data_IF_947184569088
#
_entry.id   IF_947184569088
#
_cell.length_a   1.000
_cell.length_b   1.000
_cell.length_c   1.000
_cell.angle_alpha   90.00
_cell.angle_beta   90.00
_cell.angle_gamma   90.00
#
_symmetry.space_group_name_H-M   'P 1'
#
loop_
_entity.id
_entity.type
_entity.pdbx_description
1 polymer ?
#
# COMPACT_ATOMS: atom_id res chain seq x y z
N UNK A 1 14.10 70.95 28.73
CA UNK A 1 14.91 71.52 28.10
C UNK A 1 16.41 70.53 27.65
N UNK A 2 16.38 69.34 26.76
CA UNK A 2 16.97 68.21 26.42
C UNK A 2 17.13 66.75 27.20
N UNK A 3 17.32 65.71 27.04
CA UNK A 3 17.79 64.87 26.31
C UNK A 3 19.25 64.31 27.29
N UNK A 4 20.25 63.60 27.14
CA UNK A 4 19.97 62.27 26.11
C UNK A 4 20.31 61.13 26.74
N UNK A 5 19.81 59.98 26.49
CA UNK A 5 20.20 58.68 26.03
C UNK A 5 21.38 57.36 26.67
N UNK A 6 21.43 56.15 26.86
CA UNK A 6 21.97 54.99 26.40
C UNK A 6 22.76 54.37 27.99
N UNK A 7 22.79 53.64 29.09
CA UNK A 7 22.73 52.20 28.09
C UNK A 7 24.13 51.72 28.48
N UNK A 8 24.33 50.01 29.40
CA UNK A 8 24.66 49.09 29.08
C UNK A 8 24.12 48.45 30.93
N UNK A 9 23.49 47.56 31.16
CA UNK A 9 23.34 45.73 30.30
C UNK A 9 24.14 45.57 31.39
N UNK A 10 23.87 44.35 32.01
CA UNK A 10 23.92 42.59 31.75
C UNK A 10 22.97 41.85 32.93
N UNK A 11 22.97 40.81 31.65
CA UNK A 11 22.72 39.36 31.98
C UNK A 11 21.44 39.27 33.25
N UNK A 12 20.16 39.16 32.75
CA UNK A 12 19.21 37.82 33.21
C UNK A 12 19.70 36.57 32.23
N UNK A 13 19.78 35.19 32.94
CA UNK A 13 19.97 34.21 32.41
C UNK A 13 18.64 33.25 32.34
N UNK A 14 18.13 33.46 31.33
CA UNK A 14 17.31 32.52 30.74
C UNK A 14 17.71 30.45 30.41
N UNK A 15 16.87 30.47 31.55
CA UNK A 15 16.75 28.89 31.36
C UNK A 15 16.21 28.35 30.20
N UNK A 16 16.83 28.52 28.94
CA UNK A 16 16.41 28.02 28.13
C UNK A 16 16.13 26.58 28.01
N UNK A 17 15.15 25.74 28.87
CA UNK A 17 14.86 24.37 28.83
C UNK A 17 13.53 24.07 27.69
N UNK A 18 14.97 23.62 26.73
CA UNK A 18 14.49 23.12 25.39
C UNK A 18 14.07 22.00 26.06
N UNK A 19 12.63 22.09 25.54
CA UNK A 19 11.73 20.94 25.68
C UNK A 19 12.02 19.71 23.94
N UNK A 20 13.67 19.47 24.24
CA UNK A 20 13.29 18.22 23.33
C UNK A 20 12.56 17.21 22.97
N UNK A 21 11.38 17.75 22.89
CA UNK A 21 10.43 16.83 22.58
C UNK A 21 10.98 15.41 21.91
N UNK A 22 11.94 14.34 22.94
CA UNK A 22 12.27 12.97 22.52
C UNK A 22 10.90 12.46 21.83
N UNK A 23 11.17 12.86 20.11
CA UNK A 23 10.21 11.90 19.51
C UNK A 23 10.21 10.47 18.86
N UNK A 24 9.78 10.12 20.57
CA UNK A 24 9.97 8.51 20.52
C UNK A 24 8.82 8.09 19.84
N UNK A 25 8.61 7.80 18.35
CA UNK A 25 7.65 7.03 17.52
C UNK A 25 7.91 5.13 17.74
N UNK A 26 6.60 5.55 17.89
CA UNK A 26 6.04 3.70 18.25
C UNK A 26 5.70 2.99 17.03
N UNK A 27 6.07 3.77 15.43
CA UNK A 27 5.59 3.09 14.34
C UNK A 27 6.31 2.15 13.75
N UNK A 28 5.22 0.93 13.52
CA UNK A 28 4.85 -0.34 13.72
C UNK A 28 4.12 -0.66 12.55
N UNK A 29 4.98 -1.93 11.68
CA UNK A 29 4.41 -2.36 10.85
C UNK A 29 3.48 -3.35 10.80
N UNK A 30 2.86 -4.76 10.02
CA UNK A 30 2.60 -5.67 10.01
C UNK A 30 2.00 -5.81 8.64
N UNK A 31 1.86 -7.39 8.31
CA UNK A 31 1.71 -7.77 6.95
C UNK A 31 1.41 -9.35 7.01
N UNK A 32 0.26 -9.64 6.53
CA UNK A 32 0.35 -11.52 6.05
C UNK A 32 1.17 -11.92 5.15
N UNK A 33 1.33 -12.99 5.63
CA UNK A 33 2.09 -13.72 4.41
C UNK A 33 1.65 -15.49 4.70
N UNK A 34 1.41 -16.38 3.75
CA UNK A 34 1.14 -17.95 3.66
C UNK A 34 1.49 -18.60 5.02
N UNK A 35 2.42 -18.15 5.56
CA UNK A 35 2.83 -18.85 6.56
C UNK A 35 2.48 -18.53 8.09
N UNK A 36 2.41 -16.85 7.86
CA UNK A 36 2.48 -16.27 9.29
C UNK A 36 2.27 -14.51 8.87
N UNK A 37 1.78 -13.71 10.49
CA UNK A 37 2.00 -12.27 10.24
C UNK A 37 3.18 -12.10 10.13
N UNK A 38 4.28 -10.93 9.77
CA UNK A 38 5.35 -10.47 10.02
C UNK A 38 5.16 -9.05 10.23
N UNK A 39 5.65 -8.58 11.70
CA UNK A 39 5.67 -7.37 12.42
C UNK A 39 7.08 -7.08 12.46
N UNK A 40 6.96 -6.17 12.62
CA UNK A 40 8.07 -5.01 12.88
C UNK A 40 7.68 -3.70 13.17
N UNK A 41 8.83 -3.03 14.15
CA UNK A 41 8.40 -1.73 14.81
C UNK A 41 10.09 -0.96 14.99
N UNK A 42 9.86 0.68 14.77
CA UNK A 42 11.17 1.26 15.27
C UNK A 42 11.01 1.18 16.61
N UNK A 43 12.54 0.71 17.47
CA UNK A 43 13.11 1.02 18.54
C UNK A 43 13.24 2.79 18.71
N UNK A 44 12.68 3.42 19.69
CA UNK A 44 12.61 4.99 19.75
C UNK A 44 13.83 5.35 20.50
N UNK A 45 14.68 4.81 20.75
CA UNK A 45 15.79 4.98 21.48
C UNK A 45 16.93 4.81 20.29
N UNK A 46 17.16 3.81 19.50
CA UNK A 46 18.20 3.97 18.78
C UNK A 46 18.01 3.89 17.28
N UNK A 47 16.80 4.08 16.81
CA UNK A 47 15.95 4.36 15.29
C UNK A 47 15.84 3.44 13.91
N UNK A 48 16.64 2.13 15.58
CA UNK A 48 16.72 1.15 14.29
C UNK A 48 15.03 0.18 14.22
N UNK A 49 15.29 -0.64 13.15
CA UNK A 49 13.96 -0.93 12.85
C UNK A 49 14.33 -2.68 13.08
N UNK A 50 13.50 -3.15 14.49
CA UNK A 50 13.11 -4.50 14.96
C UNK A 50 12.47 -5.11 13.92
N UNK A 51 12.41 -6.49 14.24
CA UNK A 51 11.52 -7.24 13.65
C UNK A 51 11.67 -8.71 13.74
N UNK A 52 9.81 -9.44 13.48
CA UNK A 52 9.99 -11.20 13.87
C UNK A 52 10.91 -11.43 12.70
N UNK A 53 10.94 -13.09 13.49
CA UNK A 53 11.63 -13.87 12.79
C UNK A 53 10.74 -14.11 11.50
N UNK A 54 11.06 -14.18 10.19
CA UNK A 54 10.73 -14.08 8.84
C UNK A 54 10.23 -15.51 8.70
N UNK A 55 10.78 -17.06 9.55
CA UNK A 55 10.24 -18.29 9.34
C UNK A 55 9.70 -18.48 10.51
N UNK A 56 8.95 -17.88 11.47
CA UNK A 56 7.76 -17.94 12.45
C UNK A 56 6.61 -18.62 11.79
N UNK A 57 5.96 -19.79 12.78
CA UNK A 57 4.54 -20.19 12.19
C UNK A 57 3.66 -19.84 13.31
N UNK A 58 2.12 -19.53 13.07
CA UNK A 58 0.81 -18.86 13.73
C UNK A 58 1.35 -17.47 14.31
N UNK A 59 1.85 -17.71 15.69
CA UNK A 59 2.03 -16.22 16.12
C UNK A 59 3.57 -15.48 16.09
N UNK A 60 3.88 -14.40 15.32
CA UNK A 60 5.01 -14.11 15.52
C UNK A 60 6.01 -13.96 16.30
N UNK A 61 7.01 -14.29 16.46
CA UNK A 61 7.95 -14.09 17.56
C UNK A 61 9.12 -12.56 17.33
N UNK A 62 9.27 -11.95 18.07
CA UNK A 62 9.20 -11.00 18.08
C UNK A 62 10.65 -10.35 19.31
N UNK A 63 12.02 -11.07 19.02
CA UNK A 63 12.73 -10.59 20.31
C UNK A 63 12.96 -8.89 20.34
N UNK A 64 13.22 -8.90 21.58
CA UNK A 64 13.57 -7.49 22.26
C UNK A 64 15.37 -7.65 22.71
N UNK A 65 15.32 -8.52 23.50
CA UNK A 65 16.65 -8.88 23.94
C UNK A 65 17.72 -8.90 22.94
N UNK A 66 17.69 -9.72 21.94
CA UNK A 66 18.73 -10.10 21.15
C UNK A 66 17.83 -9.79 19.54
N UNK A 67 17.31 -8.72 19.84
CA UNK A 67 16.58 -8.23 18.31
C UNK A 67 16.75 -7.89 17.40
N UNK A 68 16.14 -9.01 15.68
CA UNK A 68 16.45 -8.75 14.65
C UNK A 68 16.19 -7.16 13.93
N UNK A 69 18.00 -6.78 14.26
CA UNK A 69 17.62 -5.24 13.67
C UNK A 69 17.80 -5.49 11.96
N UNK A 70 16.68 -4.72 10.90
CA UNK A 70 16.80 -4.59 9.94
C UNK A 70 18.06 -4.32 8.91
N UNK A 71 18.45 -4.61 8.16
CA UNK A 71 19.99 -4.27 7.34
C UNK A 71 19.47 -3.37 6.20
N UNK A 72 19.12 -1.98 6.62
CA UNK A 72 18.82 -0.90 5.83
C UNK A 72 20.05 -0.04 5.54
N UNK A 73 20.41 0.14 4.18
CA UNK A 73 21.40 0.79 4.00
C UNK A 73 20.82 2.35 3.67
N UNK A 74 20.52 3.22 3.88
CA UNK A 74 18.93 4.62 4.02
C UNK A 74 18.97 4.37 5.71
N UNK A 75 19.66 4.86 6.70
CA UNK A 75 19.50 4.55 7.60
C UNK A 75 18.48 5.56 8.34
N UNK A 76 17.39 4.97 9.12
CA UNK A 76 15.67 5.22 9.40
C UNK A 76 16.39 6.69 10.28
N UNK A 77 15.46 7.57 10.80
CA UNK A 77 16.14 8.20 11.84
C UNK A 77 14.67 8.01 12.77
N UNK A 78 14.90 8.62 13.83
CA UNK A 78 13.60 8.61 15.09
C UNK A 78 12.75 9.21 14.51
N UNK A 79 11.13 8.68 14.51
CA UNK A 79 9.95 9.45 14.00
C UNK A 79 9.91 9.04 12.52
N UNK A 80 10.42 7.70 12.30
CA UNK A 80 10.04 7.03 10.96
C UNK A 80 8.53 6.66 10.66
N UNK A 81 7.93 7.05 10.12
CA UNK A 81 6.79 6.46 9.26
C UNK A 81 7.29 5.32 8.29
N UNK A 82 6.85 3.65 8.74
CA UNK A 82 7.04 2.37 8.41
C UNK A 82 5.79 1.68 7.29
N UNK A 83 5.79 1.25 6.78
CA UNK A 83 4.89 0.30 5.74
C UNK A 83 5.39 -0.82 4.89
N UNK A 84 5.05 -2.32 5.36
CA UNK A 84 5.03 -3.50 4.39
C UNK A 84 3.83 -4.08 4.06
N UNK A 85 4.44 -4.92 3.33
CA UNK A 85 3.73 -5.71 2.65
C UNK A 85 4.94 -7.03 2.05
N UNK A 86 4.41 -8.22 2.22
CA UNK A 86 5.41 -9.38 1.29
C UNK A 86 4.64 -10.65 0.73
N UNK A 87 5.01 -11.56 0.22
CA UNK A 87 4.54 -13.11 -0.10
C UNK A 87 5.47 -13.61 0.78
N UNK A 88 5.36 -14.89 0.30
CA UNK A 88 5.37 -15.96 1.00
C UNK A 88 6.73 -16.44 0.60
N UNK A 89 6.93 -16.79 -0.89
CA UNK A 89 7.60 -17.88 -1.56
C UNK A 89 9.23 -17.04 -1.68
N UNK A 90 9.55 -15.79 -1.86
CA UNK A 90 10.90 -15.45 -2.17
C UNK A 90 11.18 -13.89 -2.00
N UNK A 91 10.44 -13.18 -1.34
CA UNK A 91 10.04 -11.62 -1.12
C UNK A 91 9.26 -10.83 -0.27
N UNK A 92 9.72 -10.13 0.61
CA UNK A 92 9.50 -9.20 1.25
C UNK A 92 9.53 -7.55 1.27
N UNK A 93 8.50 -6.83 0.83
CA UNK A 93 9.16 -5.32 0.53
C UNK A 93 8.81 -4.53 2.36
N UNK A 94 9.53 -4.12 2.60
CA UNK A 94 9.53 -3.34 3.49
C UNK A 94 9.94 -1.78 3.43
N UNK A 95 8.76 -0.98 3.43
CA UNK A 95 8.90 0.59 2.81
C UNK A 95 9.13 1.33 3.81
N UNK A 96 9.61 2.73 3.91
CA UNK A 96 10.81 3.40 4.65
C UNK A 96 10.62 4.75 4.37
N UNK A 97 10.03 6.05 4.90
CA UNK A 97 10.14 7.14 4.38
C UNK A 97 10.93 7.57 5.54
N UNK A 98 12.00 8.82 4.64
CA UNK A 98 12.90 9.71 5.59
C UNK A 98 13.10 11.04 4.70
N UNK A 99 11.99 11.93 3.94
CA UNK A 99 12.39 13.04 3.25
C UNK A 99 12.27 12.62 1.86
N UNK A 100 12.53 11.35 1.78
CA UNK A 100 12.70 10.33 0.26
C UNK A 100 11.81 9.07 1.22
N UNK A 101 10.94 8.80 0.02
CA UNK A 101 10.12 6.86 0.36
C UNK A 101 11.49 5.97 -0.37
N UNK A 102 11.78 5.51 0.28
CA UNK A 102 12.70 4.00 0.05
C UNK A 102 11.82 2.70 0.28
N UNK A 103 12.02 2.53 -0.41
CA UNK A 103 11.73 0.38 -0.75
C UNK A 103 12.82 -0.23 -0.34
N UNK A 104 12.73 -1.11 0.77
CA UNK A 104 13.88 -2.01 0.62
C UNK A 104 13.34 -3.47 0.63
N UNK A 105 13.77 -3.94 -0.47
CA UNK A 105 13.56 -5.62 -0.87
C UNK A 105 14.06 -5.99 -0.22
N UNK A 106 13.83 -7.43 0.86
CA UNK A 106 14.28 -8.38 1.37
C UNK A 106 14.18 -10.02 1.06
N UNK A 107 14.74 -10.85 1.34
CA UNK A 107 14.19 -12.42 1.66
C UNK A 107 14.50 -13.19 2.46
N UNK A 108 13.83 -13.87 2.88
CA UNK A 108 13.86 -14.46 4.62
C UNK A 108 14.88 -15.71 4.51
N UNK A 109 15.94 -15.74 5.43
CA UNK A 109 16.80 -16.66 5.63
C UNK A 109 16.03 -17.77 6.58
N UNK A 110 14.87 -18.63 5.91
CA UNK A 110 14.69 -19.62 6.36
C UNK A 110 15.17 -20.75 7.44
N UNK A 111 16.46 -20.36 7.66
CA UNK A 111 17.38 -21.31 8.76
C UNK A 111 17.56 -20.29 9.73
N UNK A 112 17.87 -19.21 9.42
CA UNK A 112 18.30 -18.38 10.52
C UNK A 112 16.69 -17.09 11.06
N UNK A 113 15.88 -17.42 10.23
CA UNK A 113 14.37 -16.28 11.01
C UNK A 113 15.07 -14.80 9.87
N UNK A 114 16.01 -14.46 9.77
CA UNK A 114 16.31 -13.23 9.62
C UNK A 114 16.19 -13.04 8.01
N UNK A 115 15.38 -11.11 7.79
CA UNK A 115 15.38 -10.47 6.55
C UNK A 115 17.16 -10.40 5.95
N UNK A 116 17.24 -10.90 4.58
CA UNK A 116 18.20 -10.55 4.20
C UNK A 116 17.96 -9.41 3.05
N UNK A 117 18.87 -8.54 3.01
CA UNK A 117 18.53 -7.35 2.02
C UNK A 117 18.58 -7.59 0.42
N UNK A 118 18.06 -7.30 -0.56
CA UNK A 118 18.32 -7.97 -1.91
C UNK A 118 18.75 -6.87 -2.55
N UNK A 119 17.76 -5.87 -1.98
CA UNK A 119 17.74 -4.15 -2.87
C UNK A 119 16.98 -3.51 -2.15
N UNK A 120 17.28 -1.68 -2.51
CA UNK A 120 16.92 -0.95 -1.41
C UNK A 120 17.07 0.44 -2.67
N UNK A 121 15.98 0.75 -2.73
CA UNK A 121 15.59 2.11 -3.68
C UNK A 121 15.15 3.31 -3.34
N UNK A 122 15.17 4.57 -4.14
CA UNK A 122 14.75 5.81 -3.45
C UNK A 122 13.24 6.06 -4.58
N UNK A 123 12.44 5.51 -4.16
CA UNK A 123 10.73 5.01 -5.17
C UNK A 123 10.40 6.51 -5.15
N UNK A 124 10.38 7.27 -4.25
CA UNK A 124 10.36 9.36 -4.62
C UNK A 124 11.16 9.41 -5.48
N UNK A 125 12.40 9.05 -5.74
CA UNK A 125 13.17 9.95 -6.60
C UNK A 125 12.61 9.19 -7.98
N UNK A 126 13.07 8.33 -8.38
CA UNK A 126 13.01 7.11 -9.15
C UNK A 126 10.89 8.29 -10.27
N UNK A 127 10.62 8.16 -9.31
CA UNK A 127 9.08 8.96 -9.51
C UNK A 127 8.69 9.94 -9.86
N UNK A 128 10.01 10.93 -9.77
CA UNK A 128 10.29 12.74 -9.61
C UNK A 128 9.07 13.29 -9.03
N UNK A 129 8.29 12.50 -7.85
CA UNK A 129 7.63 13.19 -7.02
C UNK A 129 7.95 14.66 -6.98
N UNK A 130 6.97 15.90 -6.63
CA UNK A 130 6.90 17.31 -6.36
C UNK A 130 8.09 17.24 -4.67
N UNK A 131 6.81 16.62 -3.55
CA UNK A 131 7.28 16.83 -2.35
C UNK A 131 6.70 16.61 -1.58
N UNK A 132 7.11 15.44 -0.50
CA UNK A 132 7.13 14.80 0.67
C UNK A 132 7.29 15.50 2.11
N UNK A 133 5.86 15.45 3.04
CA UNK A 133 5.90 15.72 4.23
C UNK A 133 6.90 15.19 4.93
N UNK A 134 7.44 16.08 6.04
CA UNK A 134 9.09 15.94 6.72
C UNK A 134 8.42 14.94 7.64
N UNK A 135 7.12 15.14 8.23
CA UNK A 135 6.61 13.81 9.22
C UNK A 135 5.38 12.86 8.36
N UNK A 136 5.60 12.99 7.13
CA UNK A 136 4.16 12.12 6.50
C UNK A 136 4.23 10.62 7.54
N UNK A 137 3.16 10.28 7.23
CA UNK A 137 3.18 8.65 7.28
C UNK A 137 3.13 7.82 6.44
N UNK A 138 2.92 6.53 6.25
CA UNK A 138 3.10 5.80 5.41
C UNK A 138 1.69 4.44 5.27
N UNK A 139 1.38 4.36 4.14
CA UNK A 139 0.29 2.73 4.27
C UNK A 139 0.93 2.09 2.79
N UNK A 140 0.65 1.17 2.30
CA UNK A 140 0.66 0.09 1.37
C UNK A 140 0.17 -1.15 1.53
N UNK A 141 -0.09 -1.16 0.26
CA UNK A 141 -1.34 -2.21 -0.38
C UNK A 141 -0.08 -2.83 -1.19
N UNK A 142 -0.52 -4.15 -1.58
CA UNK A 142 0.24 -5.05 -2.89
C UNK A 142 -1.13 -5.67 -3.10
N UNK A 143 -1.24 -5.65 -4.66
CA UNK A 143 -2.25 -5.81 -5.35
C UNK A 143 -1.89 -6.72 -6.19
N UNK A 144 -1.29 -7.54 -5.76
CA UNK A 144 -0.60 -9.11 -6.49
C UNK A 144 0.18 -8.64 -7.78
N UNK A 145 0.73 -9.41 -8.22
CA UNK A 145 2.10 -9.67 -9.14
C UNK A 145 1.54 -8.83 -10.39
N UNK A 146 0.68 -8.71 -11.01
CA UNK A 146 0.48 -7.54 -12.32
C UNK A 146 0.21 -6.24 -11.97
N UNK A 147 -0.28 -6.28 -10.82
CA UNK A 147 -0.75 -4.78 -10.26
C UNK A 147 -0.28 -4.10 -9.88
N UNK A 148 0.79 -4.74 -9.03
CA UNK A 148 2.13 -4.38 -8.20
C UNK A 148 1.76 -3.55 -6.71
N UNK A 149 2.50 -2.79 -6.26
CA UNK A 149 2.31 -1.67 -5.21
C UNK A 149 1.47 -0.34 -4.66
N UNK A 150 0.75 0.22 -4.22
CA UNK A 150 0.10 1.36 -4.05
C UNK A 150 1.12 1.92 -2.68
N UNK A 151 1.57 3.28 -2.76
CA UNK A 151 2.10 3.42 -1.50
C UNK A 151 1.97 4.86 -1.34
N UNK A 152 1.19 5.01 -0.48
CA UNK A 152 0.11 6.39 0.21
C UNK A 152 1.50 7.36 0.97
N UNK A 153 1.03 8.67 1.36
CA UNK A 153 1.98 9.44 1.68
C UNK A 153 1.76 10.73 1.65
N UNK A 154 2.06 12.00 2.41
CA UNK A 154 1.34 13.43 2.12
C UNK A 154 2.98 14.09 1.58
N UNK A 155 2.36 14.86 0.15
CA UNK A 155 2.98 15.80 0.12
C UNK A 155 3.62 17.29 1.21
N UNK A 156 4.02 18.31 0.69
CA UNK A 156 4.55 19.23 1.86
C UNK A 156 3.04 20.31 2.20
N UNK A 157 1.83 19.91 1.88
CA UNK A 157 0.75 20.71 2.20
C UNK A 157 -0.47 19.84 2.96
N UNK A 158 0.16 18.29 3.31
CA UNK A 158 -0.43 17.49 3.99
C UNK A 158 -1.38 16.89 3.05
N UNK A 159 -1.57 17.00 1.84
CA UNK A 159 -2.19 16.10 0.61
C UNK A 159 -1.87 14.79 0.70
N UNK A 160 -3.31 14.15 0.53
CA UNK A 160 -2.71 12.42 0.51
C UNK A 160 -2.55 12.18 -0.63
N UNK A 161 -1.06 11.50 -1.22
CA UNK A 161 -0.71 11.38 -2.19
C UNK A 161 -0.82 9.92 -2.60
N UNK A 162 -0.75 9.22 -3.60
CA UNK A 162 -0.09 8.27 -4.12
C UNK A 162 1.43 7.59 -5.04
N UNK A 163 2.62 6.75 -4.56
CA UNK A 163 2.86 6.33 -5.59
C UNK A 163 2.58 5.20 -5.79
N UNK A 164 2.64 4.89 -7.18
CA UNK A 164 2.50 3.39 -7.66
C UNK A 164 3.65 2.56 -8.83
N UNK A 165 3.57 1.29 -8.42
CA UNK A 165 4.87 0.82 -9.32
C UNK A 165 3.50 -0.87 -9.86
N UNK A 166 3.86 -1.31 -11.18
CA UNK A 166 3.69 -2.51 -11.58
C UNK A 166 4.60 -3.17 -12.25
N UNK A 167 4.27 -4.44 -12.60
CA UNK A 167 5.41 -5.23 -13.31
C UNK A 167 6.28 -4.58 -14.82
N UNK A 168 4.95 -3.91 -15.42
CA UNK A 168 5.19 -3.48 -16.71
C UNK A 168 5.95 -1.73 -16.71
N UNK A 169 5.84 -0.84 -15.30
CA UNK A 169 6.33 0.06 -15.03
C UNK A 169 7.36 0.24 -14.07
N UNK A 170 8.42 1.20 -13.85
CA UNK A 170 9.16 1.53 -12.91
C UNK A 170 7.97 2.52 -11.84
N UNK A 171 8.37 2.79 -10.70
CA UNK A 171 7.36 3.27 -9.67
C UNK A 171 7.67 5.19 -10.39
N UNK A 172 6.17 5.14 -10.36
CA UNK A 172 5.52 6.64 -10.90
C UNK A 172 4.71 7.28 -9.78
N UNK A 173 4.75 8.74 -10.16
CA UNK A 173 3.59 9.22 -9.01
C UNK A 173 2.46 8.88 -9.59
N UNK A 174 1.40 8.56 -8.64
CA UNK A 174 -0.30 8.63 -8.98
C UNK A 174 -0.44 9.28 -8.48
N UNK A 175 -0.08 10.32 -8.26
CA UNK A 175 -1.19 12.18 -7.85
C UNK A 175 -1.87 11.87 -6.57
N UNK A 176 -2.88 12.78 -6.76
CA UNK A 176 -3.89 13.08 -5.16
C UNK A 176 -4.91 12.14 -5.15
N UNK A 177 -4.96 11.29 -3.96
CA UNK A 177 -5.69 10.65 -3.14
C UNK A 177 -6.90 11.17 -3.18
N UNK A 178 -6.61 12.49 -2.33
CA UNK A 178 -7.34 13.82 -2.24
C UNK A 178 -7.29 15.12 -2.52
N UNK A 179 -7.57 15.85 -2.41
CA UNK A 179 -7.63 17.30 -2.96
C UNK A 179 -7.23 18.07 -1.23
N UNK A 180 -7.94 17.75 -0.09
CA UNK A 180 -7.73 17.78 0.93
C UNK A 180 -6.82 17.81 1.91
N UNK A 181 -6.12 18.63 2.54
CA UNK A 181 -5.25 18.80 3.74
C UNK A 181 -5.94 18.07 4.96
N UNK A 182 -4.71 16.76 5.15
CA UNK A 182 -5.01 16.21 6.73
C UNK A 182 -4.93 16.90 7.42
N UNK A 183 -5.09 17.05 8.45
CA UNK A 183 -5.09 17.50 9.70
C UNK A 183 -4.29 16.69 10.66
N UNK A 184 -3.97 16.04 10.07
CA UNK A 184 -2.76 14.64 10.90
C UNK A 184 -1.93 13.95 9.92
N UNK A 185 -1.08 12.89 10.63
CA UNK A 185 0.12 12.26 9.65
C UNK A 185 -0.27 10.94 9.12
N UNK A 186 -1.13 10.24 10.23
CA UNK A 186 -1.39 8.77 10.41
C UNK A 186 -2.30 8.36 8.82
N UNK A 187 -1.57 7.35 8.31
CA UNK A 187 -2.23 6.97 7.21
C UNK A 187 -2.41 5.41 7.16
N UNK A 188 -3.79 4.69 7.40
CA UNK A 188 -4.36 3.40 6.79
C UNK A 188 -4.73 2.98 5.62
N UNK A 189 -4.59 1.73 5.03
CA UNK A 189 -5.30 1.50 3.55
C UNK A 189 -5.24 0.32 3.58
N UNK A 190 -6.49 -0.40 2.92
CA UNK A 190 -6.44 -1.83 2.48
C UNK A 190 -7.20 -1.83 1.82
N UNK A 191 -7.39 -2.95 0.79
CA UNK A 191 -7.97 -3.01 -0.70
C UNK A 191 -9.14 -4.29 -0.69
N UNK A 192 -9.90 -4.51 -1.28
CA UNK A 192 -10.89 -5.60 -2.25
C UNK A 192 -10.53 -6.20 -2.59
N UNK A 193 -9.85 -5.42 -4.04
CA UNK A 193 -9.34 -5.83 -5.14
C UNK A 193 -8.71 -4.54 -5.97
N UNK A 194 -7.61 -4.87 -7.00
CA UNK A 194 -6.94 -4.14 -7.90
C UNK A 194 -7.80 -2.45 -7.95
N UNK A 195 -9.11 -2.83 -8.35
CA UNK A 195 -9.79 -1.37 -8.25
C UNK A 195 -10.74 -0.55 -7.05
N UNK A 196 -10.52 -1.28 -5.99
CA UNK A 196 -11.01 -0.93 -4.98
C UNK A 196 -10.13 -0.76 -3.27
N UNK A 197 -9.21 -0.04 -3.29
CA UNK A 197 -8.28 0.27 -2.29
C UNK A 197 -9.39 1.39 -1.33
N UNK A 198 -8.98 0.94 -0.03
CA UNK A 198 -9.34 2.48 0.87
C UNK A 198 -8.33 3.42 1.18
N UNK A 199 -7.84 4.40 1.31
CA UNK A 199 -7.03 5.07 2.18
C UNK A 199 -8.07 5.90 2.87
N UNK A 200 -7.68 5.77 4.76
CA UNK A 200 -7.91 6.24 5.63
C UNK A 200 -7.00 7.37 6.57
N UNK A 201 -7.44 8.75 6.77
CA UNK A 201 -6.96 9.51 7.67
C UNK A 201 -7.25 10.37 8.45
N UNK A 202 -6.71 11.45 9.40
CA UNK A 202 -7.48 12.30 9.83
C UNK A 202 -7.83 13.65 9.08
N UNK A 203 -9.01 14.37 8.91
CA UNK A 203 -9.72 15.28 8.45
C UNK A 203 -9.96 15.91 8.68
N UNK A 204 -10.23 16.02 10.01
CA UNK A 204 -10.41 17.06 11.41
C UNK A 204 -10.69 16.87 12.74
N UNK A 205 -10.67 17.88 13.28
CA UNK A 205 -10.57 17.80 14.95
C UNK A 205 -11.82 16.27 15.34
N UNK A 206 -12.46 15.87 14.63
CA UNK A 206 -13.63 15.49 15.02
C UNK A 206 -13.77 14.02 13.83
N UNK A 207 -13.37 14.28 12.44
CA UNK A 207 -13.68 13.13 11.34
C UNK A 207 -12.16 12.68 10.84
N UNK A 208 -12.37 11.36 10.34
CA UNK A 208 -11.96 10.80 9.49
C UNK A 208 -12.21 11.28 7.77
N UNK A 209 -11.13 11.01 7.17
CA UNK A 209 -11.33 11.03 5.89
C UNK A 209 -11.04 9.39 5.18
N UNK A 210 -12.22 8.90 4.23
CA UNK A 210 -12.30 7.73 3.86
C UNK A 210 -11.94 7.80 2.16
N UNK A 211 -10.99 8.11 1.56
CA UNK A 211 -11.19 8.25 0.03
C UNK A 211 -11.05 6.49 -0.73
N UNK A 212 -12.07 6.46 -1.28
CA UNK A 212 -11.69 4.87 -2.01
C UNK A 212 -11.89 5.26 -3.53
N UNK A 213 -10.63 4.12 -3.96
CA UNK A 213 -10.65 4.12 -5.63
C UNK A 213 -11.60 3.25 -5.96
N UNK A 214 -12.21 3.84 -7.25
CA UNK A 214 -13.56 3.17 -7.63
C UNK A 214 -12.83 2.95 -9.14
N UNK A 215 -13.94 1.78 -9.65
CA UNK A 215 -14.03 1.67 -11.51
C UNK A 215 -14.30 2.00 -12.40
N UNK A 216 -12.88 3.24 -11.92
CA UNK A 216 -12.43 3.91 -12.87
C UNK A 216 -11.00 4.71 -12.89
N UNK A 217 -10.41 4.44 -11.89
CA UNK A 217 -9.50 4.93 -11.67
C UNK A 217 -9.04 6.35 -11.14
N UNK A 218 -10.38 6.76 -10.72
CA UNK A 218 -10.79 8.10 -10.28
C UNK A 218 -11.06 7.50 -8.71
N UNK A 219 -10.69 8.07 -7.67
CA UNK A 219 -10.70 8.38 -5.98
C UNK A 219 -12.19 8.97 -5.70
N UNK A 220 -13.18 8.34 -4.88
CA UNK A 220 -14.48 9.11 -4.34
C UNK A 220 -13.80 9.52 -2.67
N UNK A 221 -14.45 10.31 -2.56
CA UNK A 221 -13.89 10.78 -1.17
C UNK A 221 -15.42 10.99 -0.47
N UNK A 222 -15.44 10.38 1.02
CA UNK A 222 -16.20 10.95 1.69
C UNK A 222 -15.66 10.42 3.24
N UNK A 223 -16.42 11.21 4.37
CA UNK A 223 -15.75 11.02 5.88
C UNK A 223 -16.98 10.60 7.16
N UNK A 224 -16.54 10.71 8.24
CA UNK A 224 -16.86 10.59 9.11
C UNK A 224 -16.39 10.42 10.13
N UNK A 225 -17.30 10.65 11.43
CA UNK A 225 -18.72 10.72 11.59
C UNK A 225 -19.68 11.82 10.50
N UNK A 226 -18.60 12.87 10.15
CA UNK A 226 -19.43 13.75 9.80
C UNK A 226 -19.59 13.63 8.07
N UNK A 227 -20.20 13.61 7.47
CA UNK A 227 -20.10 13.44 5.90
C UNK A 227 -19.99 14.78 5.25
N UNK A 228 -19.58 14.05 3.94
CA UNK A 228 -18.99 15.70 2.98
C UNK A 228 -19.85 16.48 2.51
N UNK A 229 -21.14 15.87 2.52
CA UNK A 229 -22.43 16.23 1.81
C UNK A 229 -22.56 16.37 0.37
N UNK A 230 -21.86 15.89 -0.15
CA UNK A 230 -22.06 15.60 -1.83
C UNK A 230 -21.33 14.66 -2.26
N UNK A 231 -21.05 14.29 -3.70
CA UNK A 231 -20.19 13.54 -4.40
C UNK A 231 -18.86 13.97 -4.65
N UNK A 232 -17.91 13.70 -3.84
CA UNK A 232 -16.18 14.50 -4.58
C UNK A 232 -15.34 13.09 -5.05
N UNK A 233 -14.38 13.97 -5.26
CA UNK A 233 -13.45 13.03 -5.95
C UNK A 233 -12.14 13.99 -6.21
N UNK A 234 -11.16 13.38 -6.33
CA UNK A 234 -9.45 13.68 -6.25
C UNK A 234 -9.87 14.77 -7.49
N UNK A 235 -10.74 14.62 -8.23
CA UNK A 235 -10.70 15.71 -9.50
C UNK A 235 -11.24 17.09 -8.67
N UNK A 236 -11.97 17.25 -7.79
CA UNK A 236 -12.75 18.41 -7.35
C UNK A 236 -12.02 19.00 -6.80
N UNK A 237 -12.60 20.87 -7.11
CA UNK A 237 -11.63 21.64 -6.98
C UNK A 237 -11.61 22.29 -5.31
N UNK A 238 -12.76 21.65 -4.75
CA UNK A 238 -12.72 21.99 -3.29
C UNK A 238 -13.56 20.92 -2.65
N UNK A 239 -13.40 21.05 -1.41
CA UNK A 239 -14.44 19.83 -0.28
C UNK A 239 -14.60 20.70 0.88
N UNK A 240 -15.77 21.64 0.32
CA UNK A 240 -16.45 22.41 1.27
C UNK A 240 -17.97 21.18 1.90
N UNK A 241 -18.22 21.31 2.77
CA UNK A 241 -18.94 20.60 3.53
C UNK A 241 -20.21 21.59 3.09
N UNK A 242 -21.55 20.90 2.43
CA UNK A 242 -22.45 21.94 1.73
C UNK A 242 -23.47 21.68 2.92
N UNK A 243 -23.87 22.77 3.52
CA UNK A 243 -24.68 23.17 4.33
C UNK A 243 -24.39 22.47 6.13
N UNK A 244 -25.44 22.79 7.01
CA UNK A 244 -25.48 22.28 8.41
C UNK A 244 -26.10 21.01 8.05
N UNK A 245 -25.21 19.30 8.28
CA UNK A 245 -25.62 18.44 8.02
C UNK A 245 -26.66 18.37 9.75
N UNK A 246 -27.58 17.51 9.26
CA UNK A 246 -27.78 16.67 10.92
C UNK A 246 -26.46 15.97 11.73
N UNK A 247 -26.58 16.53 12.70
CA UNK A 247 -25.31 16.07 13.71
C UNK A 247 -25.20 14.62 13.69
N UNK A 248 -23.73 14.48 13.67
CA UNK A 248 -23.55 12.91 13.66
C UNK A 248 -24.03 11.76 14.48
N UNK A 249 -24.90 11.00 13.99
CA UNK A 249 -25.01 10.15 15.15
C UNK A 249 -24.44 9.87 16.13
N UNK A 250 -22.68 9.45 16.09
CA UNK A 250 -21.88 8.80 17.17
C UNK A 250 -20.58 10.07 16.59
N UNK A 251 -19.58 9.85 17.69
CA UNK A 251 -18.33 10.98 17.80
C UNK A 251 -17.24 9.48 17.87
N UNK A 252 -16.17 10.13 17.68
CA UNK A 252 -15.08 8.90 17.49
C UNK A 252 -14.63 9.22 18.84
N UNK A 253 -14.39 7.74 19.70
CA UNK A 253 -14.05 8.03 21.08
C UNK A 253 -12.59 7.98 20.93
N UNK A 254 -12.30 9.16 21.94
CA UNK A 254 -11.49 9.34 22.66
C UNK A 254 -10.53 10.25 21.58
N UNK A 255 -10.84 10.61 20.59
CA UNK A 255 -9.94 10.75 19.03
C UNK A 255 -9.24 11.79 19.77
N UNK A 256 -7.96 12.47 18.17
CA UNK A 256 -6.79 13.29 18.38
C UNK A 256 -6.54 13.14 16.87
N UNK A 257 -6.64 14.01 16.51
CA UNK A 257 -5.82 14.02 14.50
C UNK A 257 -4.42 13.86 14.91
N UNK A 258 -3.82 14.12 15.87
CA UNK A 258 -2.55 14.25 16.31
C UNK A 258 -1.91 12.79 16.69
N UNK A 259 -2.52 11.50 16.29
CA UNK A 259 -1.94 10.44 16.58
C UNK A 259 -1.13 9.96 15.35
N UNK A 260 -0.54 8.91 16.40
CA UNK A 260 0.40 8.31 15.17
C UNK A 260 0.58 7.87 13.95
N UNK A 261 -0.37 6.69 13.91
CA UNK A 261 -1.01 5.84 13.05
C UNK A 261 -2.50 5.21 13.03
N UNK A 262 -3.27 5.31 11.66
CA UNK A 262 -4.74 4.84 11.59
C UNK A 262 -4.38 3.42 10.94
N UNK A 263 -4.90 2.43 11.52
CA UNK A 263 -4.91 0.89 11.08
C UNK A 263 -6.38 0.54 9.97
N UNK A 264 -5.87 -0.36 8.96
CA UNK A 264 -7.36 -0.47 8.29
C UNK A 264 -7.50 -1.92 8.04
N UNK A 265 -8.44 -2.42 7.97
CA UNK A 265 -8.97 -3.61 7.32
C UNK A 265 -10.24 -4.01 6.86
N UNK A 266 -10.38 -5.26 5.82
CA UNK A 266 -11.01 -5.83 5.41
C UNK A 266 -11.77 -7.05 5.71
N UNK A 267 -12.83 -7.27 6.02
CA UNK A 267 -13.51 -8.80 6.11
C UNK A 267 -13.67 -9.50 4.85
N UNK A 268 -14.49 -10.88 4.99
CA UNK A 268 -15.00 -11.38 4.62
C UNK A 268 -16.12 -11.13 3.11
N UNK A 269 -16.79 -10.32 4.37
CA UNK A 269 -17.97 -9.63 3.45
C UNK A 269 -18.07 -8.56 3.42
N UNK A 270 -16.70 -7.97 2.97
CA UNK A 270 -16.03 -6.48 2.25
C UNK A 270 -16.34 -5.48 3.00
N UNK A 271 -16.42 -5.92 4.41
CA UNK A 271 -17.26 -4.76 5.23
C UNK A 271 -15.23 -3.93 6.37
N UNK A 272 -15.47 -2.54 5.81
CA UNK A 272 -14.28 -2.08 6.18
C UNK A 272 -14.09 -1.37 7.70
N UNK A 273 -12.95 -1.76 8.26
CA UNK A 273 -12.74 -1.23 9.79
C UNK A 273 -11.67 -0.77 9.41
N UNK A 274 -11.74 0.64 10.64
CA UNK A 274 -10.80 1.10 11.00
C UNK A 274 -10.11 1.59 12.30
N UNK A 275 -9.30 1.08 12.79
CA UNK A 275 -8.14 1.35 13.78
C UNK A 275 -7.61 2.23 14.11
N UNK A 276 -7.86 2.92 15.61
CA UNK A 276 -6.70 3.45 16.04
C UNK A 276 -6.65 3.75 17.96
N UNK A 277 -5.40 3.97 18.08
CA UNK A 277 -5.16 4.24 19.72
C UNK A 277 -5.95 5.37 20.18
N UNK A 278 -6.75 5.91 21.43
CA UNK A 278 -7.47 6.74 21.54
C UNK A 278 -6.40 7.68 22.62
N UNK A 279 -6.88 9.28 23.19
CA UNK A 279 -5.84 9.66 23.78
C UNK A 279 -5.87 9.15 25.35
N UNK A 280 -7.58 7.95 25.72
CA UNK A 280 -7.41 7.08 26.79
C UNK A 280 -6.41 5.99 26.54
N UNK A 281 -5.53 5.32 25.65
CA UNK A 281 -4.78 4.58 25.26
C UNK A 281 -5.23 2.91 24.94
N UNK A 282 -7.15 3.13 24.57
CA UNK A 282 -7.87 2.00 24.34
C UNK A 282 -7.48 1.68 22.79
N UNK A 283 -7.40 0.62 22.36
CA UNK A 283 -7.82 0.56 21.35
C UNK A 283 -8.99 0.79 20.50
N UNK A 284 -9.67 1.36 19.80
CA UNK A 284 -10.70 1.62 19.10
C UNK A 284 -11.15 1.19 17.83
N UNK A 285 -12.30 0.52 17.51
CA UNK A 285 -12.49 0.00 15.83
C UNK A 285 -13.79 0.96 15.41
N UNK A 286 -13.36 1.55 14.00
CA UNK A 286 -14.91 1.65 13.58
C UNK A 286 -14.98 1.15 12.33
N UNK A 287 -16.51 0.51 12.16
CA UNK A 287 -17.06 -0.30 11.33
C UNK A 287 -18.03 0.30 10.17
N UNK A 288 -17.72 -0.22 9.08
CA UNK A 288 -18.62 0.46 8.15
C UNK A 288 -20.09 -0.01 7.81
N UNK A 289 -20.73 0.16 8.27
CA UNK A 289 -22.34 -0.62 7.47
C UNK A 289 -22.67 0.09 5.87
N UNK A 290 -24.01 0.07 5.46
CA UNK A 290 -24.17 -0.14 4.49
C UNK A 290 -24.57 1.37 4.08
N UNK A 291 -24.50 2.55 4.80
CA UNK A 291 -24.60 4.12 4.12
C UNK A 291 -24.21 4.72 5.10
N UNK A 292 -23.77 4.10 6.18
CA UNK A 292 -23.12 4.92 7.35
C UNK A 292 -21.68 4.36 7.91
N UNK A 293 -20.90 4.91 9.29
CA UNK A 293 -19.85 4.27 9.90
C UNK A 293 -20.75 4.19 11.34
N UNK A 294 -20.18 2.88 12.11
CA UNK A 294 -20.16 2.74 13.55
C UNK A 294 -18.98 2.52 14.33
N UNK A 295 -19.11 3.12 16.03
CA UNK A 295 -18.20 2.81 16.60
C UNK A 295 -18.44 0.90 16.67
N UNK A 296 -17.26 0.16 16.39
CA UNK A 296 -17.62 -1.31 17.21
C UNK A 296 -18.20 -1.82 18.57
N UNK A 297 -18.63 -2.96 19.28
CA UNK A 297 -18.90 -2.77 20.28
C UNK A 297 -17.21 -3.34 21.23
N UNK A 298 -17.39 -2.13 22.32
CA UNK A 298 -16.45 -2.38 23.14
C UNK A 298 -15.89 -3.49 23.83
N UNK A 299 -14.64 -4.17 23.04
CA UNK A 299 -13.75 -5.16 24.12
C UNK A 299 -13.35 -5.65 25.12
N UNK A 300 -13.45 -6.81 25.53
CA UNK A 300 -12.60 -7.03 27.20
C UNK A 300 -11.84 -6.37 27.17
N UNK A 301 -10.69 -6.23 28.42
CA UNK A 301 -9.68 -6.02 28.32
C UNK A 301 -8.63 -7.07 28.21
N UNK A 302 -9.29 -8.10 28.32
CA UNK A 302 -8.38 -9.41 27.34
C UNK A 302 -7.91 -9.12 26.13
N UNK A 303 -8.78 -9.09 25.49
CA UNK A 303 -9.16 -9.02 24.02
C UNK A 303 -8.47 -7.77 23.66
N UNK A 304 -8.65 -6.83 24.18
CA UNK A 304 -7.87 -5.41 24.07
C UNK A 304 -7.28 -4.52 25.00
N UNK A 305 -5.83 -5.02 25.55
CA UNK A 305 -5.20 -4.70 26.12
C UNK A 305 -5.24 -2.95 26.09
N UNK A 306 -4.97 -2.18 26.92
CA UNK A 306 -4.73 -1.11 27.04
C UNK A 306 -3.10 -0.75 26.89
N UNK A 307 -3.07 0.10 25.77
CA UNK A 307 -1.43 0.58 25.57
C UNK A 307 -0.35 1.30 26.55
N UNK A 308 0.79 1.05 25.78
CA UNK A 308 1.35 1.81 27.08
C UNK A 308 0.94 3.21 26.79
N UNK A 309 0.94 4.06 25.57
CA UNK A 309 0.79 5.56 25.38
C UNK A 309 0.11 5.38 24.70
N UNK A 310 -0.89 6.98 24.92
CA UNK A 310 -2.08 7.28 24.01
C UNK A 310 -1.69 8.01 22.54
N UNK A 311 -2.88 7.93 21.90
CA UNK A 311 -2.71 7.71 20.61
C UNK A 311 -1.37 7.25 20.10
N UNK A 312 -0.82 6.32 20.62
CA UNK A 312 0.14 5.45 20.48
C UNK A 312 0.35 4.78 18.52
N UNK A 313 1.70 4.42 18.02
CA UNK A 313 1.83 3.90 17.09
C UNK A 313 1.22 2.00 17.02
N UNK A 314 0.04 1.42 15.98
CA UNK A 314 0.18 0.17 15.64
C UNK A 314 -0.27 -0.17 14.68
N UNK A 315 0.11 -1.24 14.16
CA UNK A 315 -0.26 -1.85 13.11
C UNK A 315 -1.46 -3.02 12.86
N UNK A 316 -1.79 -3.04 11.86
CA UNK A 316 -2.60 -4.10 11.52
C UNK A 316 -2.56 -4.89 10.04
N UNK A 317 -2.83 -6.12 9.80
CA UNK A 317 -2.46 -6.96 9.30
C UNK A 317 -3.51 -8.09 8.84
N UNK A 318 -4.44 -8.05 7.94
CA UNK A 318 -5.92 -8.77 7.33
C UNK A 318 -5.77 -10.17 6.67
N UNK A 319 -6.71 -10.88 6.63
CA UNK A 319 -6.52 -11.87 5.45
C UNK A 319 -8.45 -11.82 5.08
N UNK A 320 -8.62 -11.38 4.36
CA UNK A 320 -9.70 -11.06 3.77
C UNK A 320 -10.72 -12.20 3.42
N UNK A 321 -10.39 -12.99 2.32
CA UNK A 321 -11.10 -14.50 2.62
C UNK A 321 -11.74 -15.25 3.45
N UNK A 322 -10.51 -15.10 4.66
CA UNK A 322 -11.03 -16.12 6.19
C UNK A 322 -11.54 -14.82 6.87
N UNK A 323 -11.89 -13.33 6.94
CA UNK A 323 -12.25 -12.64 7.73
C UNK A 323 -11.53 -12.13 8.96
N UNK A 324 -10.12 -12.05 8.84
CA UNK A 324 -9.07 -12.55 9.94
C UNK A 324 -8.36 -11.06 9.99
N UNK A 325 -8.40 -10.70 11.39
CA UNK A 325 -7.45 -9.22 11.35
C UNK A 325 -6.89 -9.58 12.59
N UNK A 326 -6.00 -8.69 12.44
CA UNK A 326 -4.50 -8.69 13.66
C UNK A 326 -4.07 -7.15 13.65
N UNK A 327 -4.30 -6.90 15.32
CA UNK A 327 -4.00 -5.74 15.37
C UNK A 327 -2.67 -5.89 16.90
N UNK A 328 -1.83 -4.46 16.44
CA UNK A 328 -0.26 -4.99 17.02
C UNK A 328 0.09 -3.53 17.65
N UNK A 329 0.20 -3.48 18.44
CA UNK A 329 0.68 -2.45 19.39
C UNK A 329 1.44 -3.05 21.04
N UNK A 330 2.35 -1.53 21.52
CA UNK A 330 2.76 -1.89 22.35
C UNK A 330 1.77 -1.79 23.68
N UNK A 331 1.84 -2.65 24.64
CA UNK A 331 1.32 -3.00 25.80
C UNK A 331 2.54 -3.82 27.10
N UNK A 332 2.38 -3.34 27.85
CA UNK A 332 3.45 -3.59 29.06
C UNK A 332 4.64 -4.48 28.85
N UNK A 333 5.07 -2.62 27.58
CA UNK A 333 6.81 -2.83 27.28
C UNK A 333 7.16 -3.76 26.17
N UNK A 334 5.91 -4.15 25.96
CA UNK A 334 5.85 -5.49 24.95
C UNK A 334 5.03 -5.25 23.70
N UNK A 335 5.43 -6.20 22.17
CA UNK A 335 4.15 -6.06 21.66
C UNK A 335 3.01 -6.85 21.65
N UNK A 336 1.94 -6.43 21.81
CA UNK A 336 0.79 -7.26 22.05
C UNK A 336 0.32 -7.61 20.48
N UNK A 337 -0.42 -8.82 20.26
CA UNK A 337 -1.38 -9.41 19.38
C UNK A 337 -2.78 -9.34 19.67
N UNK A 338 -3.54 -7.95 19.44
CA UNK A 338 -5.56 -8.90 19.16
C UNK A 338 -6.17 -9.52 17.70
N UNK A 339 -6.22 -10.20 17.90
CA UNK A 339 -6.88 -11.21 16.44
C UNK A 339 -8.40 -11.63 16.59
N UNK A 340 -8.81 -11.33 15.50
CA UNK A 340 -10.06 -11.55 15.44
C UNK A 340 -10.23 -12.55 14.66
N UNK A 341 -10.67 -13.97 14.73
CA UNK A 341 -10.89 -14.77 14.40
C UNK A 341 -11.93 -15.06 12.64
N UNK A 342 -12.17 -16.50 12.74
CA UNK A 342 -12.82 -16.94 10.97
C UNK A 342 -14.42 -16.45 11.54
N UNK A 343 -14.61 -16.39 12.89
CA UNK A 343 -15.98 -16.14 13.01
C UNK A 343 -16.56 -14.88 13.30
N UNK A 344 -15.58 -14.01 13.70
CA UNK A 344 -15.70 -12.84 13.82
C UNK A 344 -15.29 -12.33 15.63
N UNK A 345 -15.10 -13.18 16.20
CA UNK A 345 -14.91 -13.17 17.96
C UNK A 345 -13.46 -12.58 17.67
N UNK A 346 -13.08 -11.92 18.85
CA UNK A 346 -12.07 -11.20 19.12
C UNK A 346 -11.40 -12.20 20.63
N UNK A 347 -10.06 -12.73 20.06
CA UNK A 347 -9.64 -14.14 20.73
C UNK A 347 -8.65 -12.82 22.05
N UNK A 348 -8.72 -13.82 23.75
CA UNK A 348 -7.94 -12.30 24.11
C UNK A 348 -6.08 -12.72 23.66
N UNK A 349 -5.81 -11.68 23.90
CA UNK A 349 -4.56 -11.08 23.24
C UNK A 349 -3.34 -11.62 24.11
N UNK A 350 -2.32 -12.01 22.71
CA UNK A 350 -1.21 -12.48 23.13
C UNK A 350 0.29 -11.67 22.80
N UNK A 351 0.86 -11.87 24.24
CA UNK A 351 2.14 -10.82 24.18
C UNK A 351 2.89 -11.38 23.52
N UNK A 352 3.83 -10.85 22.34
CA UNK A 352 4.74 -11.62 21.36
C UNK A 352 6.27 -12.94 22.39
N UNK A 353 6.23 -13.93 21.34
CA UNK A 353 6.82 -14.71 22.41
C UNK A 353 8.18 -14.05 21.64
N UNK A 354 9.07 -14.29 22.49
CA UNK A 354 10.80 -13.57 22.72
C UNK A 354 11.49 -14.53 22.19
N UNK A 355 11.68 -15.91 21.92
CA UNK A 355 11.69 -17.06 21.82
C UNK A 355 11.41 -18.07 21.24
N UNK A 356 11.65 -19.34 20.29
CA UNK A 356 10.90 -19.67 19.83
C UNK A 356 10.46 -21.06 20.84
N UNK A 357 8.91 -21.46 21.44
CA UNK A 357 8.66 -22.40 22.11
C UNK A 357 9.23 -23.79 21.80
N UNK A 358 10.51 -24.20 22.79
CA UNK A 358 10.90 -25.25 22.91
C UNK A 358 10.13 -26.47 23.17
N UNK A 359 9.67 -27.22 22.26
CA UNK A 359 8.73 -28.24 22.20
C UNK A 359 9.32 -29.03 23.06
N UNK A 360 8.54 -29.50 24.51
CA UNK A 360 9.23 -30.49 25.26
C UNK A 360 8.72 -31.54 24.52
N UNK A 361 9.37 -32.96 24.57
CA UNK A 361 9.07 -33.63 24.07
C UNK A 361 8.21 -35.14 24.28
N UNK A 362 7.17 -34.93 23.80
CA UNK A 362 6.17 -35.96 24.13
C UNK A 362 5.71 -36.45 22.58
N UNK A 363 6.47 -37.82 22.45
CA UNK A 363 6.20 -38.76 22.10
C UNK A 363 5.74 -38.82 20.66
N UNK A 364 6.13 -38.86 19.38
CA UNK A 364 6.87 -39.80 17.83
C UNK A 364 5.53 -39.47 17.43
N UNK A 365 5.67 -40.28 15.96
CA UNK A 365 4.57 -39.77 14.75
C UNK A 365 3.86 -41.05 14.11
N UNK A 366 2.61 -40.55 13.54
CA UNK A 366 1.82 -40.97 12.68
C UNK A 366 2.39 -40.79 10.90
N UNK A 367 3.31 -41.28 10.10
CA UNK A 367 2.97 -41.02 8.93
C UNK A 367 1.80 -40.48 8.21
N UNK A 368 1.40 -39.67 7.12
CA UNK A 368 0.58 -39.81 6.16
C UNK A 368 1.50 -39.20 5.09
N UNK A 369 1.74 -39.47 3.91
CA UNK A 369 2.35 -39.28 2.79
C UNK A 369 0.82 -38.93 1.59
N UNK A 370 0.78 -37.64 1.18
CA UNK A 370 -0.14 -37.30 0.29
C UNK A 370 0.43 -36.59 -0.50
N UNK A 371 1.33 -36.37 -1.69
CA UNK A 371 1.83 -35.30 -2.39
C UNK A 371 0.46 -34.31 -3.47
N UNK A 372 0.10 -33.85 -2.68
CA UNK A 372 -0.31 -32.64 -3.88
C UNK A 372 0.32 -32.28 -4.60
N UNK A 373 -0.04 -31.81 -5.93
CA UNK A 373 0.96 -30.99 -6.84
C UNK A 373 0.19 -29.29 -6.48
N UNK A 374 1.58 -28.31 -5.97
CA UNK A 374 1.19 -27.32 -5.55
C UNK A 374 1.91 -26.48 -7.33
N UNK A 375 0.33 -26.26 -7.84
CA UNK A 375 0.91 -24.96 -8.96
C UNK A 375 1.42 -23.74 -8.55
N UNK A 376 2.05 -23.31 -9.12
CA UNK A 376 3.21 -21.95 -8.55
C UNK A 376 1.78 -20.72 -8.41
N UNK A 377 1.42 -20.39 -7.04
CA UNK A 377 1.09 -19.46 -7.02
C UNK A 377 1.26 -17.79 -7.52
N UNK A 378 0.41 -17.26 -7.93
CA UNK A 378 0.34 -15.88 -8.84
C UNK A 378 1.24 -15.06 -8.46
N UNK A 379 1.66 -14.86 -7.33
CA UNK A 379 2.57 -14.50 -6.59
C UNK A 379 3.96 -14.58 -6.64
N UNK A 380 4.63 -15.70 -7.34
CA UNK A 380 5.93 -16.17 -7.51
C UNK A 380 6.24 -15.33 -8.84
N UNK A 381 5.50 -14.37 -9.13
CA UNK A 381 6.02 -13.50 -10.37
C UNK A 381 6.36 -12.09 -10.25
N UNK A 382 5.46 -11.95 -8.96
CA UNK A 382 5.65 -10.36 -8.87
C UNK A 382 7.12 -9.78 -8.43
N UNK A 383 8.14 -10.51 -7.60
CA UNK A 383 9.76 -10.30 -7.36
C UNK A 383 10.63 -10.57 -8.39
N UNK A 384 10.13 -10.92 -9.56
CA UNK A 384 10.92 -11.27 -10.80
C UNK A 384 11.35 -10.26 -11.67
N UNK A 385 11.29 -9.38 -11.90
CA UNK A 385 10.35 -8.28 -12.57
C UNK A 385 12.30 -7.73 -12.83
N UNK A 386 13.08 -7.41 -11.77
CA UNK A 386 14.71 -6.64 -11.92
C UNK A 386 15.64 -7.41 -12.67
N UNK A 387 15.64 -7.37 -13.91
CA UNK A 387 17.13 -7.92 -14.68
C UNK A 387 17.17 -8.90 -15.69
N UNK A 388 16.24 -9.73 -16.09
CA UNK A 388 15.90 -10.72 -17.46
C UNK A 388 15.99 -10.22 -18.69
N UNK A 389 15.21 -8.82 -18.64
CA UNK A 389 14.10 -8.44 -19.77
C UNK A 389 15.28 -7.83 -20.77
N UNK A 390 16.54 -7.62 -20.45
CA UNK A 390 17.43 -6.77 -21.08
C UNK A 390 18.51 -7.42 -21.74
N UNK A 391 18.37 -9.07 -21.05
CA UNK A 391 19.54 -9.74 -21.18
C UNK A 391 18.58 -10.66 -22.34
N UNK A 392 17.52 -11.28 -22.38
CA UNK A 392 17.17 -12.04 -23.20
C UNK A 392 17.22 -11.27 -24.76
N UNK A 393 17.16 -10.16 -24.84
CA UNK A 393 17.13 -9.76 -25.39
C UNK A 393 18.10 -9.27 -26.47
N UNK A 394 19.27 -9.20 -25.78
CA UNK A 394 20.55 -8.84 -26.19
C UNK A 394 20.98 -10.53 -26.53
N UNK A 395 20.88 -11.57 -25.69
CA UNK A 395 20.93 -13.30 -26.27
C UNK A 395 19.78 -13.81 -27.26
N UNK A 396 18.50 -12.77 -27.78
CA UNK A 396 18.17 -13.21 -28.98
C UNK A 396 18.61 -12.54 -29.99
N UNK A 397 19.62 -11.51 -30.36
CA UNK A 397 19.69 -10.51 -31.26
C UNK A 397 21.00 -11.26 -31.85
N UNK A 398 21.99 -11.47 -30.21
CA UNK A 398 23.28 -12.70 -30.86
C UNK A 398 22.75 -13.79 -31.75
N UNK A 399 21.94 -14.64 -30.98
CA UNK A 399 21.75 -15.56 -31.75
C UNK A 399 20.91 -15.95 -33.08
N UNK A 400 20.31 -14.62 -33.39
CA UNK A 400 19.92 -14.54 -34.43
C UNK A 400 20.59 -14.05 -35.59
N UNK A 401 21.60 -12.96 -35.09
CA UNK A 401 22.97 -12.61 -35.69
C UNK A 401 23.83 -14.18 -36.60
N UNK A 402 24.14 -14.68 -35.49
CA UNK A 402 25.02 -16.34 -35.68
C UNK A 402 24.07 -16.91 -36.38
N UNK A 403 22.81 -17.19 -36.23
CA UNK A 403 22.26 -18.08 -37.58
C UNK A 403 22.28 -17.27 -38.72
N UNK A 404 21.76 -16.46 -38.82
CA UNK A 404 22.21 -15.55 -40.18
C UNK A 404 23.68 -15.40 -40.91
N UNK A 405 24.38 -15.75 -40.13
CA UNK A 405 25.89 -16.11 -40.48
C UNK A 405 26.51 -17.45 -41.07
N UNK A 406 25.48 -18.67 -40.16
CA UNK A 406 25.54 -19.91 -40.53
C UNK A 406 24.70 -20.39 -42.03
N UNK A 407 23.73 -19.67 -42.17
CA UNK A 407 23.27 -20.18 -43.44
C UNK A 407 23.86 -18.93 -44.66
N UNK A 408 24.75 -18.41 -44.77
CA UNK A 408 25.51 -18.19 -45.59
C UNK A 408 26.51 -19.22 -46.44
N UNK A 409 26.39 -20.12 -46.13
CA UNK A 409 27.45 -21.43 -46.23
C UNK A 409 26.79 -22.28 -46.91
N UNK A 410 25.38 -22.72 -46.65
CA UNK A 410 24.88 -23.71 -47.60
C UNK A 410 24.01 -23.44 -48.26
N UNK A 411 24.29 -22.96 -50.08
CA UNK A 411 24.12 -22.42 -51.30
C UNK A 411 25.48 -23.21 -52.15
N UNK A 412 25.28 -24.41 -52.47
CA UNK A 412 26.61 -25.17 -53.55
C UNK A 412 25.88 -26.13 -53.81
N UNK A 413 25.87 -26.87 -54.76
CA UNK A 413 25.27 -27.93 -55.26
C UNK A 413 24.07 -28.45 -56.20
N UNK A 414 24.33 -28.40 -57.85
CA UNK A 414 23.43 -29.04 -58.27
C UNK A 414 22.01 -29.45 -58.36
N UNK A 415 21.08 -28.55 -59.70
CA UNK A 415 21.22 -29.27 -60.57
C UNK A 415 20.80 -30.56 -60.98
N UNK A 416 19.20 -30.82 -61.83
CA UNK A 416 19.13 -30.27 -63.20
C UNK A 416 17.72 -30.60 -63.87
N UNK A 417 17.53 -29.82 -64.69
CA UNK A 417 16.61 -30.19 -65.65
C UNK A 417 15.19 -29.55 -65.39
N UNK A 418 14.84 -28.92 -66.63
CA UNK A 418 14.56 -28.74 -68.20
C UNK A 418 14.58 -27.65 -68.16
N UNK A 419 14.48 -26.88 -69.96
CA UNK A 419 14.24 -25.45 -70.21
C UNK A 419 13.90 -25.88 -71.99
N UNK A 420 13.76 -25.13 -72.52
CA UNK A 420 13.32 -23.34 -72.36
C UNK A 420 11.99 -22.88 -73.57
N UNK A 421 11.58 -21.70 -73.23
CA UNK A 421 11.22 -20.42 -74.36
C UNK A 421 10.43 -19.93 -73.94
N UNK A 422 9.89 -18.11 -73.63
CA UNK A 422 11.08 -17.41 -74.72
C UNK A 422 10.85 -16.25 -74.65
N UNK A 423 11.55 -15.29 -75.54
CA UNK A 423 11.67 -14.06 -74.84
C UNK A 423 11.09 -12.96 -75.82
N UNK A 424 10.76 -11.59 -75.09
CA UNK A 424 11.44 -9.92 -75.25
C UNK A 424 10.56 -8.97 -74.53
N UNK A 425 11.00 -8.21 -73.85
CA UNK A 425 11.97 -6.61 -74.73
C UNK A 425 10.64 -5.99 -75.79
N UNK A 426 10.24 -4.72 -75.64
CA UNK A 426 10.73 -3.52 -75.05
C UNK A 426 9.96 -2.88 -74.37
N UNK A 427 9.62 -1.52 -73.44
CA UNK A 427 9.93 -0.75 -73.81
C UNK A 427 10.32 0.43 -72.38
N UNK A 428 11.05 1.72 -72.58
CA UNK A 428 10.37 2.80 -71.82
C UNK A 428 10.22 3.78 -72.76
N UNK A 429 8.98 4.89 -72.06
CA UNK A 429 9.20 6.43 -71.93
C UNK A 429 8.36 6.98 -71.21
N UNK A 430 9.22 8.34 -70.58
CA UNK A 430 9.02 9.21 -70.26
C UNK A 430 8.18 10.53 -69.83
N UNK A 431 7.05 11.77 -69.62
CA UNK A 431 7.70 12.61 -69.61
C UNK A 431 6.22 12.98 -68.70
N UNK A 432 6.37 13.72 -67.22
CA UNK A 432 6.01 15.22 -66.64
C UNK A 432 4.40 15.26 -67.45
N UNK A 433 3.99 15.80 -66.07
CA UNK A 433 2.88 16.81 -65.72
C UNK A 433 2.78 16.31 -64.53
N UNK A 434 3.00 17.99 -63.66
CA UNK A 434 2.19 17.81 -62.30
C UNK A 434 0.51 18.34 -62.22
N UNK A 435 -0.02 17.85 -61.23
CA UNK A 435 -1.77 18.03 -60.65
C UNK A 435 -1.53 18.12 -59.10
N UNK A 436 -1.87 18.96 -58.61
CA UNK A 436 -2.44 19.15 -56.96
C UNK A 436 -3.24 17.99 -56.51
N UNK A 437 -3.32 17.98 -54.97
CA UNK A 437 -3.78 16.55 -54.49
C UNK A 437 -5.02 16.87 -54.62
N UNK A 438 -6.25 16.06 -54.78
CA UNK A 438 -7.75 16.26 -54.67
C UNK A 438 -7.70 16.64 -53.33
N UNK A 439 -8.88 17.46 -53.01
CA UNK A 439 -9.56 17.67 -52.06
C UNK A 439 -10.79 16.59 -52.35
N UNK A 440 -10.98 16.33 -51.11
CA UNK A 440 -12.55 15.59 -50.97
C UNK A 440 -13.23 16.42 -50.40
N UNK A 441 -14.68 17.27 -51.06
CA UNK A 441 -16.01 17.62 -50.28
C UNK A 441 -16.35 16.81 -49.27
N UNK A 442 -17.11 17.55 -48.14
CA UNK A 442 -17.89 17.06 -47.39
C UNK A 442 -18.98 16.81 -47.19
N UNK A 443 -19.78 16.04 -47.59
CA UNK A 443 -21.59 15.70 -47.11
C UNK A 443 -21.62 15.52 -45.56
N UNK A 444 -21.98 15.84 -44.81
CA UNK A 444 -22.43 16.06 -43.41
C UNK A 444 -23.68 15.28 -43.47
N UNK A 445 -24.09 13.88 -42.61
CA UNK A 445 -25.03 13.77 -42.25
C UNK A 445 -24.92 13.36 -40.56
N UNK A 446 -25.52 13.64 -39.59
CA UNK A 446 -25.54 13.09 -38.51
C UNK A 446 -25.97 11.69 -38.21
N UNK A 447 -25.09 10.30 -37.25
CA UNK A 447 -25.77 9.59 -36.95
C UNK A 447 -26.46 9.72 -35.84
N UNK A 448 -28.31 9.25 -36.38
CA UNK A 448 -28.69 9.21 -35.15
C UNK A 448 -28.30 7.95 -34.22
N UNK A 449 -27.88 7.79 -33.28
CA UNK A 449 -28.33 6.18 -32.90
C UNK A 449 -29.18 5.83 -31.38
N UNK A 450 -30.47 4.87 -32.27
CA UNK A 450 -31.52 4.78 -31.74
C UNK A 450 -31.33 4.46 -30.05
N UNK A 451 -32.21 4.93 -29.60
CA UNK A 451 -31.89 4.26 -28.16
C UNK A 451 -33.22 3.54 -27.74
N UNK A 452 -32.53 2.22 -27.12
CA UNK A 452 -33.74 1.19 -26.57
C UNK A 452 -34.20 1.63 -25.11
N UNK A 453 -35.59 1.71 -25.14
CA UNK A 453 -36.01 2.10 -23.28
C UNK A 453 -36.11 0.36 -23.17
N UNK A 454 -35.19 0.43 -21.68
CA UNK A 454 -35.83 -1.01 -21.25
C UNK A 454 -37.05 -0.83 -20.32
N UNK A 455 -38.27 -1.56 -20.45
CA UNK A 455 -39.37 -1.24 -19.88
C UNK A 455 -39.13 -2.22 -18.29
N UNK A 456 -39.25 -1.43 -17.38
CA UNK A 456 -39.27 -2.16 -16.16
C UNK A 456 -40.77 -2.50 -15.95
N UNK A 457 -40.95 -4.27 -15.82
CA UNK A 457 -42.37 -4.62 -15.45
C UNK A 457 -42.67 -4.82 -13.73
N UNK A 458 -43.38 -3.47 -13.09
CA UNK A 458 -44.08 -3.27 -12.05
C UNK A 458 -44.32 -4.79 -11.23
N UNK A 459 -43.83 -5.39 -10.74
CA UNK A 459 -44.90 -6.61 -9.96
C UNK A 459 -45.37 -5.93 -8.59
N UNK A 460 -47.06 -6.81 -9.08
CA UNK A 460 -47.87 -5.99 -8.32
C UNK A 460 -48.27 -6.40 -6.81
N UNK A 461 -48.75 -4.99 -6.19
CA UNK A 461 -49.11 -4.68 -4.89
C UNK A 461 -50.01 -6.31 -4.63
N UNK A 462 -49.87 -7.34 -3.51
CA UNK A 462 -50.65 -8.16 -2.89
C UNK A 462 -51.50 -7.62 -1.43
N UNK A 463 -52.55 -7.44 -1.38
CA UNK A 463 -52.76 -7.09 0.04
C UNK A 463 -53.24 -8.22 0.52
N UNK A 464 -53.67 -8.48 1.61
CA UNK A 464 -54.60 -9.84 2.37
C UNK A 464 -55.79 -9.87 1.95
N UNK A 465 -56.30 -10.99 2.41
CA UNK A 465 -57.26 -11.70 3.36
C UNK A 465 -56.02 -11.92 4.63
#
# INVERSE_FOLDING_TARGET
MCACRHQFAFLSWLLIAGWVQLSCSHALYAYTTERTIQVGAQDPVTGKIHYSNCNSKDTPIFPLDKANILDAKETPRNGTALAAQGWWDFGQETIIAHGAIVNGYYTCNMKTGKLVRNGEYRISETAEVGSIHNKSGLAVDLLGADNGYRVFYHNEHSNVMMLHYTQFTDWTDGGFVSQDNATGMALGSAHIDKENITVAFPKGSEDIEISRLEKAGQWRLDSFPTKLGGTFTNDSTSITAVSPQASPIFSLPAWNSSLEAIGSAIDRSRKRSIFYIGTDKNLHEVEAKKDTWEVASNQTSKAWPVADDPNSGLAVAYNQPDGKVWVYYWSNETVVQTYRNYDGDWEDAKALPQEESRETDKSKPVEDETSSSSGLTTGAKAGIGVGVGVGALLFGVLAWLWMKRRNKKKASGSEMGASPTDSHFTEVKKDDKAVDPSEMDGHGRPAELYNHPTVYELQGQHVRE
#
